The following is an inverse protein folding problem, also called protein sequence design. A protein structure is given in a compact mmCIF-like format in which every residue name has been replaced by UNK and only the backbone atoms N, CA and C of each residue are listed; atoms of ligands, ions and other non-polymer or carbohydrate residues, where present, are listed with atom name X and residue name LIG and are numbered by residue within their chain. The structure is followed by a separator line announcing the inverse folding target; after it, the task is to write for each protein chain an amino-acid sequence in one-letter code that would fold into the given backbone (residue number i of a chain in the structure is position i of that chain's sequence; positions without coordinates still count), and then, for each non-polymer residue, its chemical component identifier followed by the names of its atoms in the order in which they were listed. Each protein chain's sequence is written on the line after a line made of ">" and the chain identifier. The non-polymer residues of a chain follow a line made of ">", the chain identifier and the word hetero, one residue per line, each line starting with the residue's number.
data_IF_893976973738
#
_entry.id   IF_893976973738
#
_cell.length_a   1.000
_cell.length_b   1.000
_cell.length_c   1.000
_cell.angle_alpha   90.00
_cell.angle_beta   90.00
_cell.angle_gamma   90.00
#
_symmetry.space_group_name_H-M   'P 1'
#
loop_
_entity.id
_entity.type
_entity.pdbx_description
1 polymer ?
#
# COMPACT_ATOMS: atom_id res chain seq x y z
N UNK A 1 -30.74 25.30 4.73
CA UNK A 1 -30.51 24.68 5.90
C UNK A 1 -28.99 23.54 5.55
N UNK A 2 -28.24 24.43 6.00
CA UNK A 2 -26.84 24.01 6.08
C UNK A 2 -26.80 22.15 6.50
N UNK A 3 -26.86 21.04 5.45
CA UNK A 3 -26.66 19.96 5.51
C UNK A 3 -25.87 19.60 6.61
N UNK A 4 -25.70 19.29 7.63
CA UNK A 4 -24.41 18.83 8.82
C UNK A 4 -24.63 17.68 8.95
N UNK A 5 -22.91 17.08 9.06
CA UNK A 5 -22.74 15.30 9.34
C UNK A 5 -23.15 15.10 10.27
N UNK A 6 -23.84 13.98 10.71
CA UNK A 6 -24.64 13.27 11.50
C UNK A 6 -23.67 12.88 12.56
N UNK A 7 -23.86 12.60 14.13
CA UNK A 7 -22.97 12.64 15.06
C UNK A 7 -22.18 11.33 14.58
N UNK A 8 -22.53 10.72 14.25
CA UNK A 8 -21.77 9.31 14.08
C UNK A 8 -20.58 9.34 12.40
N UNK A 9 -21.37 10.37 11.71
CA UNK A 9 -20.42 10.69 10.12
C UNK A 9 -19.44 11.69 11.25
N UNK A 10 -19.40 12.61 12.42
CA UNK A 10 -18.83 13.44 12.54
C UNK A 10 -17.31 11.99 13.28
N UNK A 11 -17.39 11.75 14.41
CA UNK A 11 -16.91 10.68 14.65
C UNK A 11 -15.87 10.44 13.65
N UNK A 12 -16.73 9.71 12.24
CA UNK A 12 -16.01 9.05 10.91
C UNK A 12 -15.06 10.21 10.35
N UNK A 13 -15.15 11.31 10.06
CA UNK A 13 -14.60 12.36 9.85
C UNK A 13 -13.50 12.72 10.77
N UNK A 14 -13.68 12.32 11.68
CA UNK A 14 -11.99 12.53 13.04
C UNK A 14 -11.15 11.88 12.59
N UNK A 15 -11.80 10.55 12.33
CA UNK A 15 -10.97 9.35 12.19
C UNK A 15 -10.13 9.35 10.88
N UNK A 16 -10.90 10.04 9.93
CA UNK A 16 -10.45 10.24 8.50
C UNK A 16 -8.86 11.36 8.45
N UNK A 17 -9.80 12.36 9.32
CA UNK A 17 -8.79 13.60 9.30
C UNK A 17 -7.63 13.26 10.21
N UNK A 18 -7.65 12.31 11.02
CA UNK A 18 -6.24 11.72 11.81
C UNK A 18 -5.43 11.91 10.93
N UNK A 19 -5.65 10.74 9.60
CA UNK A 19 -4.81 9.96 8.59
C UNK A 19 -4.61 10.82 7.80
N UNK A 20 -5.13 12.38 7.75
CA UNK A 20 -4.96 13.45 6.32
C UNK A 20 -4.00 14.34 6.84
N UNK A 21 -2.84 14.27 5.91
CA UNK A 21 -2.00 15.50 6.49
C UNK A 21 -2.72 16.76 6.03
N UNK A 22 -2.00 18.16 6.09
CA UNK A 22 -2.21 19.47 6.26
C UNK A 22 -2.95 19.85 5.01
N UNK A 23 -2.36 19.57 4.06
CA UNK A 23 -2.91 19.80 2.26
C UNK A 23 -4.17 18.85 2.14
N UNK A 24 -4.19 18.02 2.55
CA UNK A 24 -5.02 17.15 2.41
C UNK A 24 -6.58 17.24 3.26
N UNK A 25 -5.99 18.05 4.69
CA UNK A 25 -7.09 18.53 5.83
C UNK A 25 -7.56 19.65 4.85
N UNK A 26 -7.22 20.59 3.84
CA UNK A 26 -7.28 21.50 3.61
C UNK A 26 -8.40 21.50 2.42
N UNK A 27 -8.11 19.90 1.45
CA UNK A 27 -8.99 19.54 0.10
C UNK A 27 -10.64 19.20 1.15
N UNK A 28 -10.19 18.46 2.22
CA UNK A 28 -11.19 17.51 3.11
C UNK A 28 -12.50 18.87 3.44
N UNK A 29 -11.68 19.70 4.25
CA UNK A 29 -12.38 21.02 4.21
C UNK A 29 -13.12 21.68 3.26
N UNK A 30 -12.74 21.83 2.37
CA UNK A 30 -13.56 22.34 0.88
C UNK A 30 -14.80 21.52 0.36
N UNK A 31 -14.79 20.57 0.65
CA UNK A 31 -15.21 19.47 0.15
C UNK A 31 -16.80 20.22 0.62
N UNK A 32 -18.06 19.60 -0.06
CA UNK A 32 -19.77 19.10 0.36
C UNK A 32 -20.19 18.60 1.42
N UNK A 33 -20.98 18.14 2.23
CA UNK A 33 -21.17 17.74 3.01
C UNK A 33 -21.28 16.00 2.14
N UNK A 34 -22.00 15.89 1.08
CA UNK A 34 -22.90 14.90 0.09
C UNK A 34 -21.09 14.48 0.23
N UNK A 35 -20.25 15.11 -0.81
CA UNK A 35 -18.80 14.36 -0.87
C UNK A 35 -18.52 13.90 0.33
N UNK A 36 -18.18 14.30 1.31
CA UNK A 36 -17.82 14.03 2.46
C UNK A 36 -18.44 12.77 3.29
N UNK A 37 -19.53 12.12 2.76
CA UNK A 37 -20.67 10.87 3.02
C UNK A 37 -19.90 10.23 2.11
N UNK A 38 -19.99 10.41 1.11
CA UNK A 38 -19.25 9.49 -0.02
C UNK A 38 -17.78 8.77 0.17
N UNK A 39 -16.80 10.08 0.87
CA UNK A 39 -15.65 9.26 1.22
C UNK A 39 -16.04 8.77 3.00
N UNK A 40 -17.27 8.82 3.82
CA UNK A 40 -17.38 8.21 4.86
C UNK A 40 -17.92 6.87 4.62
N UNK A 41 -18.36 6.90 3.39
CA UNK A 41 -19.09 5.30 3.37
C UNK A 41 -17.67 4.33 2.63
N UNK A 42 -17.25 5.12 1.56
CA UNK A 42 -15.82 4.64 1.49
C UNK A 42 -15.32 3.87 2.37
N UNK A 43 -14.62 4.36 3.23
CA UNK A 43 -13.67 4.65 4.91
C UNK A 43 -14.50 3.39 5.34
N UNK A 44 -15.83 3.20 5.41
CA UNK A 44 -16.45 1.76 6.13
C UNK A 44 -15.96 0.81 5.15
N UNK A 45 -15.98 1.15 3.80
CA UNK A 45 -15.51 0.00 3.08
C UNK A 45 -14.21 -0.65 3.13
N UNK A 46 -12.91 0.12 3.05
CA UNK A 46 -12.20 0.19 2.87
C UNK A 46 -11.63 1.31 3.36
N UNK A 47 -11.17 1.45 4.16
CA UNK A 47 -9.86 2.45 5.13
C UNK A 47 -9.01 3.45 3.96
N UNK A 48 -7.93 2.14 3.37
CA UNK A 48 -7.06 2.43 3.03
C UNK A 48 -7.48 3.47 0.82
N UNK A 49 -8.17 2.47 0.79
CA UNK A 49 -8.49 2.91 -0.48
C UNK A 49 -9.53 4.16 -0.72
N UNK A 50 -10.02 4.80 0.63
CA UNK A 50 -11.15 6.09 1.09
C UNK A 50 -9.40 7.09 1.13
N UNK A 51 -8.47 6.77 2.14
CA UNK A 51 -7.33 7.87 2.10
C UNK A 51 -6.23 7.63 0.87
N UNK A 52 -6.02 6.72 -0.03
CA UNK A 52 -5.51 6.39 -1.32
C UNK A 52 -6.46 7.36 -2.17
N UNK A 53 -7.24 7.66 -2.13
CA UNK A 53 -8.13 8.16 -3.25
C UNK A 53 -8.13 9.55 -3.25
N UNK A 54 -8.13 10.31 -1.42
CA UNK A 54 -8.27 11.42 -0.96
C UNK A 54 -6.85 12.08 -1.48
N UNK A 55 -6.21 11.40 -1.49
CA UNK A 55 -4.70 11.99 -2.03
C UNK A 55 -4.88 11.78 -3.09
N UNK A 56 -4.82 11.06 -3.89
CA UNK A 56 -5.10 11.02 -5.72
C UNK A 56 -5.70 12.33 -5.89
N UNK A 57 -6.58 12.35 -5.28
CA UNK A 57 -7.41 13.79 -5.81
C UNK A 57 -6.64 14.99 -5.03
N UNK A 58 -5.73 14.60 -4.26
CA UNK A 58 -5.10 15.99 -4.14
C UNK A 58 -3.88 16.37 -5.10
N UNK A 59 -3.54 14.82 -5.26
CA UNK A 59 -2.86 14.86 -6.91
C UNK A 59 -2.92 15.67 -8.01
N UNK A 60 -4.64 15.52 -7.99
CA UNK A 60 -4.97 16.03 -9.54
C UNK A 60 -4.93 17.93 -9.39
N UNK A 61 -3.94 18.21 -8.25
CA UNK A 61 -4.71 19.88 -7.93
C UNK A 61 -2.73 19.78 -7.77
N UNK A 62 -2.81 19.68 -6.62
CA UNK A 62 -0.31 19.44 -6.49
C UNK A 62 -0.17 17.69 -7.23
N UNK A 63 0.65 17.93 -8.54
CA UNK A 63 0.71 16.64 -8.61
C UNK A 63 2.05 16.16 -8.07
N UNK A 64 3.04 16.96 -7.56
CA UNK A 64 4.05 16.77 -6.34
C UNK A 64 3.87 16.46 -4.42
N UNK A 65 2.48 16.18 -4.78
CA UNK A 65 1.71 16.10 -3.48
C UNK A 65 2.14 14.86 -2.64
N UNK A 66 2.68 14.32 -1.54
CA UNK A 66 2.72 12.93 -0.68
C UNK A 66 2.47 13.16 0.12
N UNK A 67 1.47 12.23 0.94
CA UNK A 67 0.68 12.07 2.22
C UNK A 67 2.24 11.81 3.32
N UNK A 68 2.17 13.02 4.02
CA UNK A 68 3.34 12.73 4.73
C UNK A 68 2.98 11.22 6.32
N UNK A 69 1.93 10.76 6.02
CA UNK A 69 1.58 9.87 7.08
C UNK A 69 2.03 8.81 6.52
N UNK A 70 1.28 8.89 5.09
CA UNK A 70 1.57 7.34 4.21
C UNK A 70 2.80 7.10 3.98
N UNK A 71 3.59 8.34 3.38
CA UNK A 71 4.90 8.13 3.43
C UNK A 71 5.84 7.15 4.35
N UNK A 72 5.30 8.08 5.87
CA UNK A 72 6.04 7.54 7.18
C UNK A 72 6.28 6.18 6.78
N UNK A 73 4.84 5.75 6.75
CA UNK A 73 4.41 4.46 7.42
C UNK A 73 5.28 3.55 5.86
N UNK A 74 5.07 3.71 4.69
CA UNK A 74 5.63 3.19 3.79
C UNK A 74 7.39 2.82 3.97
N UNK A 75 7.55 4.06 3.93
CA UNK A 75 9.25 3.87 4.47
C UNK A 75 9.69 3.38 5.43
N UNK A 76 9.05 2.92 7.09
CA UNK A 76 9.51 2.08 7.89
C UNK A 76 9.05 0.74 7.63
N UNK A 77 7.84 0.77 6.48
CA UNK A 77 7.74 -1.12 6.00
C UNK A 77 8.96 -1.44 4.92
N UNK A 78 9.16 -0.32 4.09
CA UNK A 78 10.55 -0.84 3.39
C UNK A 78 11.48 -0.70 3.77
N UNK A 79 12.05 -0.11 5.17
CA UNK A 79 13.06 -0.16 6.17
C UNK A 79 13.05 -1.77 6.56
N UNK A 80 11.77 -2.15 7.10
CA UNK A 80 11.22 -3.66 7.27
C UNK A 80 11.80 -4.32 6.28
N UNK A 81 11.32 -3.95 5.23
CA UNK A 81 11.64 -5.29 4.00
C UNK A 81 12.79 -5.69 3.60
N UNK A 82 13.92 -4.41 3.84
CA UNK A 82 15.03 -4.53 3.29
C UNK A 82 15.72 -5.19 4.38
N UNK A 83 15.42 -5.15 5.92
CA UNK A 83 16.04 -5.69 6.89
C UNK A 83 16.29 -7.28 6.68
N UNK A 84 14.89 -8.00 5.78
CA UNK A 84 14.53 -9.52 5.14
C UNK A 84 14.80 -9.66 4.16
N UNK A 85 16.00 -8.63 3.29
CA UNK A 85 16.46 -8.92 1.99
C UNK A 85 15.49 -8.75 0.48
N UNK A 86 14.31 -7.87 1.49
CA UNK A 86 13.00 -7.99 0.00
C UNK A 86 13.58 -6.32 -0.32
N UNK A 87 14.30 -5.79 -1.46
CA UNK A 87 14.56 -5.05 -1.86
C UNK A 87 13.29 -4.19 -2.90
N UNK A 88 12.72 -2.90 -2.19
CA UNK A 88 11.75 -2.58 -3.43
C UNK A 88 10.14 -3.48 -3.27
N UNK A 89 9.43 -3.68 -2.50
CA UNK A 89 8.42 -4.34 -2.40
C UNK A 89 7.26 -4.20 -2.71
N UNK A 90 6.82 -5.24 -3.76
CA UNK A 90 5.83 -4.70 -4.71
C UNK A 90 4.79 -4.45 -3.50
N UNK A 91 3.47 -3.52 -4.05
CA UNK A 91 2.49 -2.86 -3.85
C UNK A 91 1.17 -4.20 -2.75
N UNK A 92 1.39 -5.00 -3.76
CA UNK A 92 0.81 -6.12 -3.22
C UNK A 92 1.24 -7.44 -1.88
N UNK A 93 2.75 -6.95 -2.06
CA UNK A 93 3.35 -7.64 -0.54
C UNK A 93 2.92 -6.09 0.43
N UNK A 94 3.49 -5.08 0.09
CA UNK A 94 3.28 -4.16 1.04
C UNK A 94 1.60 -4.33 1.69
N UNK A 95 0.68 -3.82 0.88
CA UNK A 95 -0.72 -4.45 1.51
C UNK A 95 -0.73 -5.61 2.41
N UNK A 96 -0.52 -6.81 1.77
CA UNK A 96 0.13 -8.48 2.67
C UNK A 96 0.57 -7.80 3.71
N UNK A 97 1.58 -7.20 4.16
CA UNK A 97 2.19 -6.94 5.04
C UNK A 97 1.42 -5.89 6.43
N UNK A 98 0.90 -4.61 5.79
CA UNK A 98 0.12 -4.02 6.49
C UNK A 98 -0.95 -4.57 6.83
N UNK A 99 -1.83 -5.18 6.56
CA UNK A 99 -3.12 -5.63 6.66
C UNK A 99 -3.38 -6.73 7.64
N UNK A 100 -2.20 -7.30 7.68
CA UNK A 100 -1.48 -8.38 9.03
C UNK A 100 -0.78 -7.52 10.23
N UNK A 101 0.01 -6.32 10.26
CA UNK A 101 0.60 -6.04 10.89
C UNK A 101 1.76 -7.01 11.15
N UNK A 102 2.39 -7.43 10.49
CA UNK A 102 3.40 -8.05 10.21
C UNK A 102 4.33 -8.19 10.89
N UNK A 103 4.81 -6.52 11.44
CA UNK A 103 6.48 -5.76 11.54
C UNK A 103 6.02 -6.23 12.79
N UNK A 104 5.12 -5.45 13.57
CA UNK A 104 4.79 -5.17 14.88
C UNK A 104 4.32 -6.58 15.62
N UNK A 105 4.23 -7.42 14.33
CA UNK A 105 3.99 -8.96 15.34
C UNK A 105 5.60 -9.49 15.30
N UNK A 106 5.92 -9.14 14.27
CA UNK A 106 7.60 -9.64 14.34
C UNK A 106 8.42 -9.02 15.12
N UNK A 107 8.58 -8.18 15.71
CA UNK A 107 9.56 -7.23 16.82
C UNK A 107 8.59 -7.60 18.04
N UNK A 108 7.74 -7.85 18.28
CA UNK A 108 6.99 -8.24 19.31
C UNK A 108 7.39 -10.13 19.57
N UNK A 109 7.59 -10.53 18.57
CA UNK A 109 7.86 -12.16 18.78
C UNK A 109 9.52 -12.30 19.21
N UNK A 110 9.97 -11.41 18.60
CA UNK A 110 11.78 -11.44 18.89
C UNK A 110 11.62 -10.87 20.34
N UNK A 111 11.45 -10.02 20.86
CA UNK A 111 11.45 -9.10 22.45
C UNK A 111 11.19 -9.77 23.19
N UNK A 112 9.80 -10.92 23.20
CA UNK A 112 9.67 -11.78 24.22
C UNK A 112 9.93 -12.85 24.07
N UNK A 113 10.91 -13.71 22.84
CA UNK A 113 11.30 -14.42 22.90
C UNK A 113 12.64 -14.49 23.37
N UNK A 114 13.55 -13.48 22.87
CA UNK A 114 14.60 -13.23 22.96
C UNK A 114 15.24 -12.58 24.34
N UNK A 115 14.12 -12.79 25.06
CA UNK A 115 14.50 -12.73 27.01
C UNK A 115 14.44 -13.90 27.83
N UNK A 116 14.17 -15.01 26.93
CA UNK A 116 14.60 -16.34 27.22
C UNK A 116 15.75 -16.87 26.98
N UNK A 117 16.76 -16.90 27.81
CA UNK A 117 18.07 -16.97 27.77
C UNK A 117 18.84 -18.46 28.39
N UNK A 118 17.86 -19.18 29.65
CA UNK A 118 18.65 -19.69 30.05
C UNK A 118 17.91 -21.35 30.12
N UNK A 119 16.29 -21.64 29.01
CA UNK A 119 16.41 -22.86 29.10
C UNK A 119 16.82 -22.88 27.53
N UNK A 120 16.98 -24.62 27.30
CA UNK A 120 17.19 -24.74 26.63
C UNK A 120 15.91 -25.21 25.31
N UNK A 121 14.98 -25.47 25.42
CA UNK A 121 13.92 -25.79 25.03
C UNK A 121 12.84 -24.76 24.36
N UNK A 122 13.42 -24.23 24.97
CA UNK A 122 12.85 -22.42 24.51
C UNK A 122 13.64 -21.75 24.10
N UNK A 123 14.69 -22.46 23.69
CA UNK A 123 15.77 -21.74 23.33
C UNK A 123 15.46 -22.68 21.68
N UNK A 124 15.36 -23.66 21.72
CA UNK A 124 14.88 -24.68 20.47
C UNK A 124 13.82 -24.08 19.86
N UNK A 125 12.98 -23.67 20.68
CA UNK A 125 11.84 -23.62 20.11
C UNK A 125 11.60 -21.88 19.62
N UNK A 126 12.53 -20.96 20.08
CA UNK A 126 12.46 -19.93 19.54
C UNK A 126 13.72 -19.92 18.00
N UNK A 127 14.62 -20.69 17.96
CA UNK A 127 15.04 -21.12 16.96
C UNK A 127 14.61 -21.85 15.81
N UNK A 128 13.49 -22.43 15.76
CA UNK A 128 12.30 -23.23 15.04
C UNK A 128 11.81 -22.01 14.32
N UNK A 129 11.17 -21.40 15.32
CA UNK A 129 10.06 -20.41 14.93
C UNK A 129 11.22 -19.25 13.64
N UNK A 130 12.09 -18.59 14.61
CA UNK A 130 12.77 -17.85 13.88
C UNK A 130 13.43 -18.40 12.32
N UNK A 131 13.78 -19.59 12.25
CA UNK A 131 13.83 -20.34 10.89
C UNK A 131 12.69 -20.02 10.12
N UNK A 132 11.89 -20.85 10.53
CA UNK A 132 10.14 -20.58 9.63
C UNK A 132 9.95 -19.29 9.19
N UNK A 133 10.35 -18.22 10.18
CA UNK A 133 9.68 -16.97 9.72
C UNK A 133 10.79 -16.63 8.99
N UNK A 134 12.12 -16.70 8.67
CA UNK A 134 13.16 -16.31 7.43
C UNK A 134 13.08 -17.26 6.35
N UNK A 135 12.53 -18.82 6.48
CA UNK A 135 12.21 -19.57 5.25
C UNK A 135 11.03 -18.72 4.53
N UNK A 136 10.10 -18.46 5.02
CA UNK A 136 8.82 -17.32 5.29
C UNK A 136 9.01 -16.29 4.04
N UNK A 137 10.35 -15.30 4.67
CA UNK A 137 10.82 -14.31 4.22
C UNK A 137 11.37 -14.43 3.07
N UNK A 138 12.37 -15.35 2.28
CA UNK A 138 12.79 -15.88 1.72
C UNK A 138 12.21 -15.82 0.06
N UNK A 139 10.55 -17.00 0.92
CA UNK A 139 9.35 -17.55 -0.15
C UNK A 139 8.85 -16.17 -0.60
N UNK A 140 8.59 -14.86 0.04
CA UNK A 140 8.16 -13.64 -0.08
C UNK A 140 8.90 -13.34 -0.84
N UNK A 141 10.17 -12.88 -0.49
CA UNK A 141 11.10 -12.33 -1.96
C UNK A 141 11.21 -12.87 -3.01
N UNK A 142 11.31 -14.31 -3.06
CA UNK A 142 11.13 -14.74 -4.46
C UNK A 142 9.76 -14.47 -5.36
N UNK A 143 8.74 -14.57 -4.64
CA UNK A 143 7.39 -13.91 -4.88
C UNK A 143 7.31 -12.82 -5.42
N UNK A 144 8.09 -12.15 -4.66
CA UNK A 144 7.90 -10.65 -5.17
C UNK A 144 8.62 -10.33 -6.11
N UNK A 145 9.59 -11.15 -6.32
CA UNK A 145 10.35 -10.67 -7.84
C UNK A 145 10.04 -11.37 -8.90
N UNK A 146 9.21 -12.27 -8.74
CA UNK A 146 8.25 -13.08 -10.03
C UNK A 146 7.11 -12.10 -10.05
N UNK A 147 6.40 -11.20 -9.13
CA UNK A 147 5.47 -10.69 -9.88
C UNK A 147 6.03 -9.35 -10.46
N UNK A 148 7.02 -8.76 -9.82
CA UNK A 148 7.85 -7.80 -10.99
C UNK A 148 8.43 -8.43 -12.02
N UNK A 149 8.98 -9.37 -12.30
CA UNK A 149 9.00 -9.77 -13.35
C UNK A 149 7.90 -9.78 -14.35
N UNK A 150 6.34 -10.43 -13.79
CA UNK A 150 5.50 -10.68 -14.26
C UNK A 150 4.86 -9.24 -14.82
N UNK A 151 4.97 -8.00 -14.14
CA UNK A 151 4.22 -7.06 -14.25
C UNK A 151 5.33 -6.20 -15.46
N UNK A 152 6.64 -6.52 -15.75
CA UNK A 152 7.50 -6.22 -16.67
C UNK A 152 7.47 -7.07 -17.72
N UNK A 153 7.04 -7.85 -17.77
CA UNK A 153 6.42 -9.38 -19.42
C UNK A 153 5.43 -8.27 -19.48
N UNK A 154 4.20 -7.92 -18.88
CA UNK A 154 2.94 -7.28 -19.39
C UNK A 154 3.27 -5.87 -19.88
N UNK A 155 3.90 -5.45 -18.81
CA UNK A 155 4.47 -4.16 -19.67
C UNK A 155 5.00 -3.83 -21.53
N UNK A 156 5.84 -4.83 -21.63
CA UNK A 156 6.57 -5.14 -22.53
C UNK A 156 5.67 -5.48 -23.79
N UNK A 157 4.58 -6.71 -23.20
CA UNK A 157 3.21 -7.06 -24.29
C UNK A 157 2.39 -5.88 -24.42
N UNK A 158 1.88 -4.63 -24.11
CA UNK A 158 1.70 -3.21 -24.06
C UNK A 158 2.02 -3.05 -24.96
N UNK A 159 3.39 -2.60 -25.07
CA UNK A 159 3.89 -1.94 -26.19
C UNK A 159 3.94 -2.92 -27.10
N UNK A 160 4.23 -3.76 -27.19
CA UNK A 160 4.44 -5.20 -28.47
C UNK A 160 2.72 -4.54 -29.37
N UNK A 161 1.89 -4.72 -28.78
CA UNK A 161 1.01 -4.76 -29.17
C UNK A 161 0.48 -3.00 -29.63
N UNK A 162 0.81 -2.20 -29.30
CA UNK A 162 0.91 -0.97 -29.10
C UNK A 162 1.37 -0.19 -31.10
N UNK A 163 2.66 -1.01 -30.48
CA UNK A 163 3.35 -1.07 -32.25
C UNK A 163 3.03 -1.91 -32.88
N UNK A 164 2.52 -3.03 -32.77
CA UNK A 164 1.45 -3.62 -33.79
C UNK A 164 0.11 -2.90 -34.44
N UNK A 165 -0.48 -2.59 -33.79
CA UNK A 165 -1.75 -1.93 -34.35
C UNK A 165 -1.00 -0.64 -34.96
N UNK A 166 -0.14 0.42 -34.47
CA UNK A 166 0.79 1.29 -35.35
C UNK A 166 1.13 0.92 -36.67
N UNK A 167 1.50 -0.48 -36.99
CA UNK A 167 2.05 -1.08 -37.91
C UNK A 167 0.78 -1.55 -39.02
N UNK A 168 -0.12 -1.98 -38.13
CA UNK A 168 -1.24 -1.91 -39.12
C UNK A 168 -1.89 -0.81 -39.88
N UNK A 169 -2.01 0.30 -38.77
CA UNK A 169 -2.50 1.32 -39.51
C UNK A 169 -1.58 1.87 -40.78
N UNK A 170 -0.46 1.83 -40.65
CA UNK A 170 0.76 2.10 -41.78
C UNK A 170 0.70 1.35 -42.77
N UNK A 171 0.45 -0.11 -42.78
CA UNK A 171 0.07 -1.02 -43.62
C UNK A 171 -1.42 -0.64 -44.63
N UNK A 172 -2.28 -0.19 -43.88
CA UNK A 172 -3.75 0.00 -44.27
C UNK A 172 -3.31 0.91 -44.48
N UNK A 173 -2.75 2.44 -44.22
CA UNK A 173 -2.62 3.32 -45.34
C UNK A 173 -1.80 3.34 -46.72
N UNK A 174 -1.18 2.32 -46.70
CA UNK A 174 -0.43 2.04 -47.85
C UNK A 174 -0.89 0.97 -48.60
N UNK A 175 -1.64 0.08 -48.20
CA UNK A 175 -2.83 -0.41 -49.18
C UNK A 175 -3.81 0.44 -49.79
N UNK A 176 -4.20 1.26 -49.34
CA UNK A 176 -5.44 2.35 -49.74
C UNK A 176 -4.53 3.39 -50.59
N UNK A 177 -3.60 3.14 -51.20
CA UNK A 177 -2.48 4.04 -52.46
C UNK A 177 -2.44 3.84 -53.43
#
# INVERSE_FOLDING_TARGET
>A
MDEVLGFRESMREADIKSKLDKTEKGYWDNLSVNEKREYIELYKQDKDKCISTITSKVKEIDPTHENAFVKANNDKLNKFFKTQGINEPTDTTKKAFNKQRIDANFDNFYHAFGKITFNMEKQATYNYYMSQQKQNFVQIAQLDTLIKQHNDLLNQNHKVLQQNDEIIELLKQIANK
#
